data_IF_288378896027
#
_entry.id   IF_288378896027
#
_cell.length_a   1.000
_cell.length_b   1.000
_cell.length_c   1.000
_cell.angle_alpha   90.00
_cell.angle_beta   90.00
_cell.angle_gamma   90.00
#
_symmetry.space_group_name_H-M   'P 1'
#
loop_
_entity.id
_entity.type
_entity.pdbx_description
1 polymer ?
#
# COMPACT_ATOMS: atom_id res chain seq x y z
N UNK A 1 -32.80 -13.71 -31.96
CA UNK A 1 -31.45 -14.73 -30.55
C UNK A 1 -31.08 -14.09 -29.91
N UNK A 2 -31.42 -13.92 -29.23
CA UNK A 2 -31.08 -12.68 -27.94
C UNK A 2 -29.48 -14.16 -27.42
N UNK A 3 -28.02 -13.05 -27.21
CA UNK A 3 -27.41 -14.05 -26.86
C UNK A 3 -27.84 -13.73 -25.18
N UNK A 4 -27.88 -14.87 -24.84
CA UNK A 4 -27.74 -15.01 -23.51
C UNK A 4 -26.56 -14.48 -22.79
N UNK A 5 -26.26 -13.10 -22.13
CA UNK A 5 -25.10 -13.15 -21.95
C UNK A 5 -24.46 -13.91 -20.88
N UNK A 6 -23.11 -14.18 -20.58
CA UNK A 6 -23.22 -15.69 -19.50
C UNK A 6 -22.39 -14.34 -18.80
N UNK A 7 -23.71 -13.67 -17.82
CA UNK A 7 -22.96 -13.18 -16.58
C UNK A 7 -21.92 -13.87 -15.85
N UNK A 8 -22.06 -15.26 -15.75
CA UNK A 8 -21.43 -15.92 -14.83
C UNK A 8 -19.97 -15.96 -15.30
N UNK A 9 -19.53 -16.09 -16.45
CA UNK A 9 -18.43 -15.54 -16.73
C UNK A 9 -17.82 -14.59 -16.41
N UNK A 10 -18.68 -13.17 -17.46
CA UNK A 10 -18.07 -11.77 -16.61
C UNK A 10 -17.74 -11.47 -15.72
N UNK A 11 -18.47 -12.60 -14.26
CA UNK A 11 -18.50 -12.04 -13.06
C UNK A 11 -17.31 -12.86 -12.30
N UNK A 12 -16.45 -13.93 -13.20
CA UNK A 12 -15.78 -15.00 -12.70
C UNK A 12 -14.44 -14.19 -12.87
N UNK A 13 -13.95 -13.45 -14.12
CA UNK A 13 -13.41 -12.86 -14.60
C UNK A 13 -12.53 -11.83 -13.70
N UNK A 14 -13.86 -11.04 -13.71
CA UNK A 14 -13.87 -9.66 -12.42
C UNK A 14 -13.20 -10.39 -11.34
N UNK A 15 -13.71 -11.01 -10.65
CA UNK A 15 -13.21 -11.74 -9.11
C UNK A 15 -11.71 -12.51 -9.59
N UNK A 16 -11.51 -13.21 -10.09
CA UNK A 16 -10.22 -13.79 -10.76
C UNK A 16 -9.21 -12.42 -10.43
N UNK A 17 -9.17 -11.43 -11.60
CA UNK A 17 -8.79 -10.00 -11.34
C UNK A 17 -8.59 -9.08 -10.35
N UNK A 18 -9.72 -9.38 -9.58
CA UNK A 18 -9.64 -8.73 -8.11
C UNK A 18 -8.59 -9.57 -7.47
N UNK A 19 -9.23 -10.50 -7.58
CA UNK A 19 -7.91 -11.30 -6.50
C UNK A 19 -6.52 -11.50 -6.64
N UNK A 20 -6.40 -11.06 -7.91
CA UNK A 20 -4.60 -10.81 -8.20
C UNK A 20 -4.38 -9.30 -8.15
N UNK A 21 -5.19 -8.06 -8.18
CA UNK A 21 -4.70 -7.45 -8.42
C UNK A 21 -4.88 -6.71 -6.39
N UNK A 22 -5.67 -7.22 -5.74
CA UNK A 22 -5.89 -6.65 -3.92
C UNK A 22 -4.67 -7.39 -3.22
N UNK A 23 -4.40 -8.45 -3.81
CA UNK A 23 -2.81 -9.29 -2.96
C UNK A 23 -1.33 -8.17 -3.69
N UNK A 24 -1.61 -7.69 -4.55
CA UNK A 24 -0.67 -7.39 -5.80
C UNK A 24 -0.35 -5.68 -4.83
N UNK A 25 -1.80 -5.10 -4.94
CA UNK A 25 -1.87 -3.52 -3.81
C UNK A 25 -0.92 -3.31 -2.33
N UNK A 26 -1.93 -5.20 -1.80
CA UNK A 26 -1.60 -4.98 -0.26
C UNK A 26 0.71 -5.46 -0.09
N UNK A 27 0.82 -6.25 -1.34
CA UNK A 27 2.60 -6.40 -1.69
C UNK A 27 3.68 -4.75 -1.74
N UNK A 28 2.67 -3.82 -2.44
CA UNK A 28 3.31 -3.05 -2.88
C UNK A 28 4.00 -1.79 -1.92
N UNK A 29 2.01 -1.35 -0.96
CA UNK A 29 1.98 -0.86 -0.13
C UNK A 29 2.64 -1.04 1.03
N UNK A 30 2.65 -2.60 1.55
CA UNK A 30 3.75 -3.32 2.58
C UNK A 30 5.44 -2.95 2.75
N UNK A 31 5.92 -3.18 1.26
CA UNK A 31 7.22 -3.01 1.30
C UNK A 31 7.29 -1.42 1.07
N UNK A 32 6.71 -0.67 0.59
CA UNK A 32 6.96 0.90 1.11
C UNK A 32 7.24 1.34 2.01
N UNK A 33 5.72 0.67 2.74
CA UNK A 33 5.47 0.98 4.35
C UNK A 33 7.06 0.55 5.27
N UNK A 34 7.73 -0.58 4.73
CA UNK A 34 9.34 -1.29 5.28
C UNK A 34 10.47 -0.24 4.48
N UNK A 35 10.09 0.35 3.25
CA UNK A 35 11.27 1.15 3.13
C UNK A 35 12.27 2.27 3.75
N UNK A 36 13.38 1.66 4.21
CA UNK A 36 14.25 2.24 5.01
C UNK A 36 14.55 3.60 4.20
N UNK A 37 14.79 4.90 5.55
CA UNK A 37 14.85 6.43 4.89
C UNK A 37 16.23 6.22 3.83
N UNK A 38 17.49 5.48 4.47
CA UNK A 38 18.73 5.50 4.33
C UNK A 38 19.24 3.40 4.49
N UNK A 39 20.02 3.75 3.49
CA UNK A 39 20.98 1.93 3.35
C UNK A 39 22.12 2.40 3.60
N UNK A 40 22.93 2.47 4.33
CA UNK A 40 23.76 2.39 5.14
C UNK A 40 24.14 3.90 4.86
N UNK A 41 24.81 4.72 4.25
CA UNK A 41 25.49 6.08 4.01
C UNK A 41 24.42 6.78 2.88
N UNK A 42 23.63 5.69 1.99
CA UNK A 42 23.04 6.33 1.03
C UNK A 42 21.46 6.30 1.60
N UNK A 43 21.14 7.39 0.62
CA UNK A 43 19.72 8.32 0.40
C UNK A 43 18.69 6.96 -0.16
N UNK A 44 17.96 6.56 0.05
CA UNK A 44 16.82 5.36 -1.00
C UNK A 44 15.62 6.38 -1.23
N UNK A 45 16.05 6.37 -2.28
CA UNK A 45 14.69 6.73 -3.43
C UNK A 45 13.40 6.25 -3.35
N UNK A 46 11.98 7.07 -2.60
CA UNK A 46 11.22 6.07 -2.43
C UNK A 46 10.33 6.13 -3.97
N UNK A 47 10.77 7.10 -4.17
CA UNK A 47 9.52 7.01 -6.02
C UNK A 47 9.28 6.29 -6.84
N UNK A 48 10.65 5.18 -7.28
CA UNK A 48 10.17 3.81 -7.49
C UNK A 48 9.28 2.81 -6.87
N UNK A 49 9.16 2.86 -5.65
CA UNK A 49 8.20 1.77 -4.72
C UNK A 49 7.05 2.25 -4.66
N UNK A 50 6.76 3.88 -4.42
CA UNK A 50 5.40 4.44 -5.09
C UNK A 50 5.21 4.52 -5.89
N UNK A 51 5.75 4.50 -7.07
CA UNK A 51 4.79 4.95 -8.47
C UNK A 51 4.47 3.34 -8.80
N UNK A 52 5.28 2.25 -8.21
CA UNK A 52 4.33 0.60 -8.75
C UNK A 52 3.48 0.94 -7.50
N UNK A 53 3.28 1.20 -6.61
CA UNK A 53 2.08 1.47 -6.06
C UNK A 53 1.01 1.88 -6.65
N UNK A 54 1.04 3.07 -7.09
CA UNK A 54 0.60 3.98 -7.46
C UNK A 54 -0.19 3.37 -8.57
N UNK A 55 0.62 2.46 -9.66
CA UNK A 55 -0.34 1.95 -10.92
C UNK A 55 -1.08 0.51 -10.76
N UNK A 56 -0.48 0.22 -9.77
CA UNK A 56 -1.58 -1.03 -9.33
C UNK A 56 -2.74 -0.50 -8.36
N UNK A 57 -2.40 -0.01 -7.75
CA UNK A 57 -3.82 0.94 -7.00
C UNK A 57 -4.82 1.28 -8.26
N UNK A 58 -4.46 2.25 -9.17
CA UNK A 58 -5.02 2.58 -10.44
C UNK A 58 -6.04 1.29 -11.01
N UNK A 59 -5.25 0.23 -11.39
CA UNK A 59 -5.59 -0.48 -12.17
C UNK A 59 -6.52 -1.51 -10.82
N UNK A 60 -6.49 -1.81 -10.21
CA UNK A 60 -7.69 -1.78 -8.67
C UNK A 60 -8.52 -1.38 -8.66
N UNK A 61 -8.23 -0.17 -9.18
CA UNK A 61 -9.31 1.29 -8.60
C UNK A 61 -10.60 1.19 -9.53
N UNK A 62 -10.27 0.56 -11.10
CA UNK A 62 -10.87 -0.03 -11.77
C UNK A 62 -12.50 -0.90 -11.93
N UNK A 63 -11.91 -2.12 -11.17
CA UNK A 63 -12.87 -3.13 -10.42
C UNK A 63 -13.32 -2.59 -9.07
N UNK A 64 -13.01 -2.03 -8.46
CA UNK A 64 -13.52 -1.34 -6.90
C UNK A 64 -15.01 -0.37 -7.13
N UNK A 65 -16.00 -0.97 -6.19
CA UNK A 65 -16.82 0.40 -6.00
C UNK A 65 -16.30 1.74 -5.14
N UNK A 66 -16.97 2.14 -4.52
CA UNK A 66 -17.06 3.90 -4.42
C UNK A 66 -16.28 3.62 -2.77
N UNK A 67 -16.97 2.80 -1.92
CA UNK A 67 -15.81 2.67 -0.91
C UNK A 67 -14.62 1.98 -0.75
N UNK A 68 -14.61 0.74 -1.73
CA UNK A 68 -13.21 0.28 -1.68
C UNK A 68 -11.96 1.50 -2.56
N UNK A 69 -12.69 2.32 -3.44
CA UNK A 69 -11.71 3.56 -4.14
C UNK A 69 -11.46 4.36 -3.13
N UNK A 70 -12.26 4.86 -2.22
CA UNK A 70 -12.11 5.59 -0.95
C UNK A 70 -10.86 5.49 0.17
N UNK A 71 -11.06 3.80 -0.06
CA UNK A 71 -9.71 3.18 0.61
C UNK A 71 -8.23 3.31 0.02
N UNK A 72 -8.61 2.68 -1.35
CA UNK A 72 -7.29 3.29 -2.11
C UNK A 72 -6.59 4.64 -2.24
N UNK A 73 -8.01 5.61 -2.30
CA UNK A 73 -7.41 6.83 -1.98
C UNK A 73 -6.58 7.40 -0.77
N UNK A 74 -7.29 6.36 0.05
CA UNK A 74 -6.54 6.93 1.67
C UNK A 74 -4.97 5.88 1.63
N UNK A 75 -5.12 4.98 1.21
CA UNK A 75 -3.69 4.44 1.41
C UNK A 75 -2.88 5.10 0.15
N UNK A 76 -3.10 5.95 -0.50
CA UNK A 76 -1.97 6.47 -1.53
C UNK A 76 -1.85 7.85 -0.94
N UNK A 77 -2.63 8.75 -0.43
CA UNK A 77 -2.30 9.63 0.70
C UNK A 77 -1.41 9.67 1.69
N UNK A 78 -1.92 8.48 2.21
CA UNK A 78 -0.89 7.86 3.42
C UNK A 78 1.01 7.67 3.05
N UNK A 79 0.79 7.01 1.15
CA UNK A 79 2.26 6.79 1.07
C UNK A 79 2.72 7.95 0.75
N UNK A 80 2.20 8.59 0.02
CA UNK A 80 2.62 10.08 -0.34
C UNK A 80 2.93 10.63 0.80
N UNK A 81 2.34 10.96 2.25
CA UNK A 81 2.92 11.27 3.06
C UNK A 81 3.97 11.25 3.76
N UNK A 82 3.97 9.66 3.24
CA UNK A 82 5.39 8.96 4.08
C UNK A 82 6.65 8.98 2.92
N UNK A 83 6.36 9.15 1.46
CA UNK A 83 7.46 9.96 1.04
C UNK A 83 7.98 11.42 0.88
N UNK A 84 7.44 12.10 1.47
CA UNK A 84 7.39 13.65 1.28
C UNK A 84 8.15 13.70 2.85
N UNK A 85 7.63 12.44 3.91
CA UNK A 85 8.82 13.17 5.16
C UNK A 85 9.50 12.19 5.13
N UNK A 86 10.22 10.80 3.77
CA UNK A 86 11.35 11.09 3.56
C UNK A 86 12.34 11.75 3.07
N UNK A 87 12.04 12.22 2.43
CA UNK A 87 12.41 13.20 1.29
C UNK A 87 12.78 14.64 2.24
N UNK A 88 11.78 14.78 3.22
CA UNK A 88 12.39 16.26 4.45
C UNK A 88 13.43 15.49 5.31
N UNK A 89 13.30 14.04 5.83
CA UNK A 89 14.43 13.48 6.77
C UNK A 89 15.89 13.82 5.85
N UNK A 90 15.58 13.07 4.34
CA UNK A 90 16.55 12.81 3.66
C UNK A 90 17.64 14.86 3.86
N UNK A 91 16.73 15.35 3.42
CA UNK A 91 17.11 16.71 3.46
C UNK A 91 17.97 17.53 4.26
N UNK A 92 17.11 17.35 5.39
CA UNK A 92 17.44 17.69 6.78
C UNK A 92 18.54 17.37 7.98
N UNK A 93 18.91 16.09 8.06
CA UNK A 93 19.56 15.30 8.58
C UNK A 93 20.66 13.82 7.38
N UNK A 94 21.82 13.76 8.35
CA UNK A 94 22.20 12.64 7.77
C UNK A 94 22.02 11.39 8.48
N UNK A 95 22.31 9.85 8.05
CA UNK A 95 22.30 8.79 8.23
C UNK A 95 23.05 8.65 9.61
N UNK A 96 22.67 8.06 10.85
CA UNK A 96 22.48 7.96 11.81
C UNK A 96 23.37 6.14 11.91
N UNK A 97 24.39 6.11 13.10
CA UNK A 97 24.75 4.20 13.11
C UNK A 97 23.96 4.03 12.58
N UNK A 98 24.03 2.61 11.66
CA UNK A 98 23.75 1.90 10.81
C UNK A 98 22.35 2.24 9.94
N UNK A 99 22.36 3.52 9.36
CA UNK A 99 21.80 4.20 8.86
C UNK A 99 19.99 4.57 9.17
N UNK A 100 20.15 4.81 10.90
CA UNK A 100 19.25 4.94 11.27
C UNK A 100 18.76 6.69 10.93
N UNK A 101 17.27 6.72 11.07
CA UNK A 101 16.72 7.94 11.31
C UNK A 101 16.87 8.67 12.03
N UNK A 102 17.64 9.81 12.39
CA UNK A 102 18.18 10.96 13.91
C UNK A 102 16.95 10.75 14.46
N UNK A 103 16.92 10.42 15.93
CA UNK A 103 15.99 10.54 16.90
C UNK A 103 14.98 11.97 17.15
N UNK A 104 15.49 13.34 16.57
CA UNK A 104 14.86 13.96 16.45
C UNK A 104 13.55 13.89 15.95
N UNK A 105 13.85 13.13 14.59
CA UNK A 105 13.02 12.79 13.29
C UNK A 105 11.89 11.42 13.22
N UNK A 106 12.72 10.39 13.99
CA UNK A 106 11.59 9.60 14.75
C UNK A 106 10.40 9.32 14.96
N UNK A 107 9.73 10.05 15.74
CA UNK A 107 8.61 10.52 16.29
C UNK A 107 7.63 10.66 14.61
N UNK A 108 8.18 11.31 13.64
CA UNK A 108 7.35 12.15 12.69
C UNK A 108 7.50 10.53 11.46
N UNK A 109 8.91 10.12 11.32
CA UNK A 109 9.13 8.70 10.68
C UNK A 109 7.51 7.68 10.93
N UNK A 110 7.75 7.76 12.27
CA UNK A 110 7.14 6.65 12.87
C UNK A 110 5.52 6.92 12.78
N UNK A 111 5.12 8.00 13.05
CA UNK A 111 3.72 8.53 12.79
C UNK A 111 3.07 7.97 11.49
N UNK A 112 3.60 8.59 10.23
CA UNK A 112 3.54 8.44 9.12
C UNK A 112 3.93 7.35 8.90
N UNK A 113 4.37 6.38 8.66
CA UNK A 113 4.24 4.86 8.98
C UNK A 113 3.57 4.18 9.52
N UNK A 114 3.00 4.60 10.52
CA UNK A 114 1.61 3.83 11.59
C UNK A 114 -0.01 4.32 11.04
N UNK A 115 0.44 5.47 10.29
CA UNK A 115 -0.69 5.94 9.67
C UNK A 115 -1.47 5.30 8.16
N UNK A 116 -0.25 4.85 7.65
CA UNK A 116 0.07 3.88 6.22
C UNK A 116 0.10 2.63 6.70
N UNK A 117 0.56 2.05 7.68
CA UNK A 117 0.04 0.50 8.33
C UNK A 117 -1.38 0.46 8.18
N UNK A 118 -2.13 1.22 9.44
CA UNK A 118 -3.59 1.55 9.31
C UNK A 118 -4.36 1.28 8.12
N UNK A 119 -4.16 2.37 7.02
CA UNK A 119 -4.68 2.32 5.75
C UNK A 119 -4.48 1.17 4.96
N UNK A 120 -3.12 0.16 5.03
CA UNK A 120 -3.18 -1.31 4.75
C UNK A 120 -4.36 -1.83 5.28
N UNK A 121 -4.25 -1.92 6.90
CA UNK A 121 -5.06 -2.95 7.25
C UNK A 121 -6.57 -2.63 6.81
N UNK A 122 -6.81 -1.07 6.63
CA UNK A 122 -8.28 -0.75 6.30
C UNK A 122 -8.74 -1.04 4.97
N UNK A 123 -7.73 -0.91 3.77
CA UNK A 123 -7.81 -1.59 2.61
C UNK A 123 -7.97 -3.11 2.60
N UNK A 124 -7.11 -3.77 3.53
CA UNK A 124 -7.50 -5.32 3.52
C UNK A 124 -8.38 -5.63 3.77
N UNK A 125 -9.17 -5.56 4.93
CA UNK A 125 -10.36 -5.56 5.61
C UNK A 125 -11.42 -5.10 4.24
N UNK A 126 -11.35 -3.91 3.67
CA UNK A 126 -13.02 -3.98 2.83
C UNK A 126 -12.16 -4.84 1.12
N UNK A 127 -11.31 -4.93 0.93
CA UNK A 127 -11.00 -5.58 -0.43
C UNK A 127 -11.56 -7.43 0.11
N UNK A 128 -11.36 -7.89 1.43
CA UNK A 128 -11.66 -9.34 1.62
C UNK A 128 -13.40 -9.16 1.85
N UNK A 129 -13.79 -7.77 2.58
CA UNK A 129 -15.45 -8.04 1.92
C UNK A 129 -15.85 -8.01 0.66
N UNK A 130 -15.20 -7.51 -0.46
CA UNK A 130 -15.61 -7.01 -1.68
C UNK A 130 -15.79 -8.41 -2.11
N UNK A 131 -14.93 -9.56 -1.60
CA UNK A 131 -14.36 -10.82 -2.00
C UNK A 131 -14.88 -11.72 -1.12
N UNK A 132 -16.01 -11.13 -0.20
CA UNK A 132 -16.71 -12.35 0.56
C UNK A 132 -15.97 -13.16 0.95
N UNK A 133 -14.52 -12.50 1.53
CA UNK A 133 -13.26 -13.61 2.48
C UNK A 133 -14.11 -13.55 3.93
N UNK A 134 -14.60 -14.36 4.85
CA UNK A 134 -15.09 -14.15 5.78
C UNK A 134 -13.83 -14.66 6.95
N UNK A 135 -14.38 -14.18 7.98
CA UNK A 135 -12.84 -14.60 9.05
C UNK A 135 -12.03 -13.16 8.96
N UNK A 136 -11.17 -13.20 10.21
CA UNK A 136 -10.18 -11.46 10.75
C UNK A 136 -9.52 -12.03 9.98
N UNK A 137 -9.02 -10.94 9.67
CA UNK A 137 -7.52 -11.04 8.74
C UNK A 137 -6.15 -10.77 9.71
N UNK A 138 -5.55 -11.63 9.73
CA UNK A 138 -4.05 -11.50 10.21
C UNK A 138 -2.99 -11.31 9.46
N UNK A 139 -2.34 -10.45 9.68
CA UNK A 139 -1.13 -9.92 8.29
C UNK A 139 -0.05 -10.73 8.79
N UNK A 140 0.73 -11.79 7.66
CA UNK A 140 1.52 -12.98 7.90
C UNK A 140 3.15 -11.62 7.81
N UNK A 141 3.40 -11.27 8.35
CA UNK A 141 4.43 -10.72 8.90
C UNK A 141 6.25 -11.75 9.16
N UNK A 142 7.21 -11.98 7.77
CA UNK A 142 8.36 -12.39 8.35
C UNK A 142 8.72 -11.52 9.39
N UNK A 143 9.19 -11.78 10.64
CA UNK A 143 9.82 -11.80 11.77
C UNK A 143 11.51 -10.85 10.99
N UNK A 144 11.04 -9.78 11.24
CA UNK A 144 12.33 -8.78 10.55
C UNK A 144 13.90 -9.21 11.53
#
# INVERSE_FOLDING_TARGET
MDLVRDDGADRYVVLQRKGQLFPAVYSAAHRFCRLPVWKDRDAVDPSPVLDSLEDVAMQAAFFCGVGLNASLERLLTAARAVADTVRTIQASSRPGLGGNVDERLRPDDGAVRRRLDHAITAFVESARADLRIDGSWLPVHPAS
#
